data_IF_371975442748
#
_entry.id   IF_371975442748
#
_cell.length_a   1.000
_cell.length_b   1.000
_cell.length_c   1.000
_cell.angle_alpha   90.00
_cell.angle_beta   90.00
_cell.angle_gamma   90.00
#
_symmetry.space_group_name_H-M   'P 1'
#
loop_
_entity.id
_entity.type
_entity.pdbx_description
1 polymer ?
#
# COMPACT_ATOMS: atom_id res chain seq x y z
N UNK A 1 14.91 9.24 -1.32
CA UNK A 1 13.82 10.33 -1.51
C UNK A 1 12.98 9.74 -2.32
N UNK A 2 11.59 10.08 -1.90
CA UNK A 2 10.42 10.06 -2.93
C UNK A 2 10.57 10.23 -4.01
N UNK A 3 9.65 9.70 -5.21
CA UNK A 3 9.62 10.77 -6.51
C UNK A 3 8.26 10.72 -6.54
N UNK A 4 7.50 12.16 -6.98
CA UNK A 4 6.35 12.18 -6.92
C UNK A 4 5.69 12.60 -8.35
N UNK A 5 5.16 12.18 -9.27
CA UNK A 5 4.08 12.44 -10.47
C UNK A 5 3.69 13.97 -10.31
N UNK A 6 3.27 14.27 -11.11
CA UNK A 6 2.76 15.93 -11.00
C UNK A 6 1.23 15.98 -10.54
N UNK A 7 1.08 14.66 -10.58
CA UNK A 7 -0.30 14.53 -9.99
C UNK A 7 -0.79 14.11 -8.51
N UNK A 8 0.89 14.23 -7.83
CA UNK A 8 0.81 13.98 -6.78
C UNK A 8 1.04 12.02 -5.98
N UNK A 9 1.17 11.53 -7.10
CA UNK A 9 1.55 10.15 -7.30
C UNK A 9 2.99 10.21 -6.77
N UNK A 10 2.94 8.87 -5.86
CA UNK A 10 4.29 7.89 -5.87
C UNK A 10 4.94 7.20 -6.82
N UNK A 11 6.17 7.94 -7.74
CA UNK A 11 6.35 7.04 -8.51
C UNK A 11 6.47 5.21 -8.47
N UNK A 12 7.01 4.95 -7.77
CA UNK A 12 7.13 3.67 -7.61
C UNK A 12 6.42 2.77 -6.82
N UNK A 13 5.35 3.30 -6.31
CA UNK A 13 4.04 2.60 -5.12
C UNK A 13 2.76 2.80 -6.08
N UNK A 14 2.80 3.71 -7.07
CA UNK A 14 1.91 4.24 -7.56
C UNK A 14 0.30 4.79 -6.45
N UNK A 15 0.75 5.27 -5.22
CA UNK A 15 -0.30 5.48 -4.43
C UNK A 15 0.05 7.26 -4.33
N UNK A 16 -1.26 7.66 -3.75
CA UNK A 16 -1.33 8.66 -3.36
C UNK A 16 -1.63 9.48 -1.89
N UNK A 17 -1.14 9.79 -1.29
CA UNK A 17 -1.86 10.73 0.17
C UNK A 17 -2.95 10.40 0.41
N UNK A 18 -3.09 9.32 1.87
CA UNK A 18 -4.14 8.95 1.98
C UNK A 18 -4.81 7.35 1.48
N UNK A 19 -4.07 6.65 0.54
CA UNK A 19 -4.35 6.15 0.53
C UNK A 19 -4.19 4.71 1.00
N UNK A 20 -3.33 4.76 2.26
CA UNK A 20 -2.72 3.81 3.16
C UNK A 20 -3.35 4.61 4.58
N UNK A 21 -3.29 3.65 5.12
CA UNK A 21 -3.35 3.79 6.90
C UNK A 21 -2.37 4.33 7.34
N UNK A 22 -2.85 5.14 9.03
CA UNK A 22 -1.16 5.00 9.43
C UNK A 22 -0.56 3.95 9.68
N UNK A 23 -0.76 2.75 9.92
CA UNK A 23 -0.02 2.04 10.57
C UNK A 23 0.09 1.05 8.69
N UNK A 24 1.19 0.11 8.67
CA UNK A 24 1.45 -0.47 7.56
C UNK A 24 2.59 -1.20 7.85
N UNK A 25 1.92 -2.61 7.33
CA UNK A 25 2.93 -3.76 7.31
C UNK A 25 3.56 -3.94 6.10
N UNK A 26 4.66 -4.24 6.02
CA UNK A 26 5.84 -3.99 5.15
C UNK A 26 6.92 -5.13 5.36
N UNK A 27 6.12 -6.55 4.38
CA UNK A 27 6.55 -7.55 3.89
C UNK A 27 6.93 -7.53 3.05
N UNK A 28 8.36 -8.51 2.77
CA UNK A 28 9.31 -8.80 1.70
C UNK A 28 8.68 -9.54 0.50
N UNK A 29 7.86 -10.23 0.94
CA UNK A 29 7.17 -10.77 -0.64
C UNK A 29 5.67 -10.49 -0.80
N UNK A 30 5.71 -10.14 -2.24
CA UNK A 30 3.84 -10.09 -2.29
C UNK A 30 3.32 -11.32 -2.40
N UNK A 31 3.79 -12.63 -2.00
CA UNK A 31 2.53 -13.69 -1.75
C UNK A 31 2.37 -13.56 -0.13
N UNK A 32 2.63 -13.17 0.18
CA UNK A 32 1.92 -12.43 1.58
C UNK A 32 1.37 -11.48 2.22
N UNK A 33 1.08 -11.01 1.45
CA UNK A 33 -0.28 -9.49 0.92
C UNK A 33 -1.18 -10.47 1.17
N UNK A 34 -1.82 -11.28 0.52
CA UNK A 34 -3.40 -11.97 0.65
C UNK A 34 -3.74 -13.18 2.07
N UNK A 35 -2.15 -13.40 2.32
CA UNK A 35 -2.26 -13.96 3.94
C UNK A 35 -2.33 -13.26 4.76
N UNK A 36 -1.89 -11.84 5.08
CA UNK A 36 -1.91 -10.87 5.67
C UNK A 36 -3.48 -10.72 5.91
N UNK A 37 -3.48 -9.66 5.02
CA UNK A 37 -4.89 -9.03 4.82
C UNK A 37 -6.21 -9.82 5.05
N UNK A 38 -6.47 -11.70 4.67
CA UNK A 38 -7.33 -12.20 5.49
C UNK A 38 -7.45 -12.15 6.92
N UNK A 39 -6.56 -11.51 7.68
CA UNK A 39 -6.41 -11.34 8.90
C UNK A 39 -7.23 -9.84 9.59
N UNK A 40 -7.40 -8.69 8.69
CA UNK A 40 -7.84 -7.25 8.81
C UNK A 40 -9.10 -7.54 8.82
N UNK A 41 -9.82 -6.39 9.37
CA UNK A 41 -11.44 -6.38 8.97
C UNK A 41 -11.78 -5.81 7.92
N UNK A 42 -12.93 -6.08 6.98
CA UNK A 42 -13.12 -5.62 5.58
C UNK A 42 -12.16 -5.32 4.77
N UNK A 43 -11.33 -6.85 4.32
CA UNK A 43 -9.91 -6.03 3.48
C UNK A 43 -10.45 -5.97 2.63
N UNK A 44 -10.01 -5.12 1.42
CA UNK A 44 -9.95 -5.02 0.12
C UNK A 44 -8.78 -5.77 -0.96
N UNK A 45 -8.86 -5.63 -1.99
CA UNK A 45 -7.91 -5.95 -3.00
C UNK A 45 -8.41 -5.10 -4.04
N UNK A 46 -7.48 -4.02 -3.84
CA UNK A 46 -7.85 -2.81 -5.33
C UNK A 46 -6.76 -2.98 -5.97
#
# INVERSE_FOLDING_TARGET
MAIFEPDGTVHHLGLKKGAVGRYVLLPGDPGRVEVIARRFDNPRFV
#
